data_IF_513366840335
#
_entry.id   IF_513366840335
#
_cell.length_a   1.000
_cell.length_b   1.000
_cell.length_c   1.000
_cell.angle_alpha   90.00
_cell.angle_beta   90.00
_cell.angle_gamma   90.00
#
_symmetry.space_group_name_H-M   'P 1'
#
loop_
_entity.id
_entity.type
_entity.pdbx_description
1 polymer ?
#
# COMPACT_ATOMS: atom_id res chain seq x y z
N UNK A 1 -14.68 15.82 -6.03
CA UNK A 1 -14.45 14.42 -5.68
C UNK A 1 -13.16 14.88 -4.40
N UNK A 2 -12.82 13.54 -4.27
CA UNK A 2 -11.31 13.56 -3.15
C UNK A 2 -10.49 12.53 -4.29
N UNK A 3 -9.23 13.02 -4.50
CA UNK A 3 -8.31 12.84 -5.79
C UNK A 3 -7.23 11.81 -4.01
N UNK A 4 -7.00 10.99 -4.52
CA UNK A 4 -5.47 10.16 -4.06
C UNK A 4 -4.23 9.99 -5.24
N UNK A 5 -2.95 10.75 -4.74
CA UNK A 5 -2.10 10.52 -5.70
C UNK A 5 -0.87 9.67 -4.91
N UNK A 6 -0.58 8.35 -5.43
CA UNK A 6 0.40 7.07 -5.36
C UNK A 6 2.01 7.89 -5.57
N UNK A 7 2.33 7.63 -4.55
CA UNK A 7 4.00 6.77 -5.02
C UNK A 7 5.05 5.75 -4.64
N UNK A 8 4.93 5.42 -5.51
CA UNK A 8 6.13 3.90 -5.78
C UNK A 8 6.88 3.85 -5.53
N UNK A 9 7.77 3.48 -4.68
CA UNK A 9 9.43 3.81 -4.57
C UNK A 9 10.31 2.43 -4.50
N UNK A 10 11.12 2.39 -5.37
CA UNK A 10 12.13 1.42 -5.48
C UNK A 10 11.57 0.12 -5.78
N UNK A 11 12.15 -1.11 -6.17
CA UNK A 11 12.05 -2.05 -6.40
C UNK A 11 10.91 -2.93 -5.93
N UNK A 12 10.19 -2.95 -4.36
CA UNK A 12 9.69 -3.65 -3.75
C UNK A 12 8.19 -2.91 -3.78
N UNK A 13 8.15 -1.55 -3.47
CA UNK A 13 7.46 -0.68 -3.95
C UNK A 13 6.77 -0.60 -5.65
N UNK A 14 7.52 -0.55 -6.35
CA UNK A 14 7.02 -0.83 -7.84
C UNK A 14 6.23 -2.39 -8.03
N UNK A 15 7.09 -3.55 -7.00
CA UNK A 15 6.19 -4.22 -7.64
C UNK A 15 4.67 -4.87 -7.44
N UNK A 16 4.93 -4.07 -5.90
CA UNK A 16 3.18 -4.37 -5.24
C UNK A 16 2.47 -3.43 -5.61
N UNK A 17 2.62 -2.13 -5.98
CA UNK A 17 1.90 -1.08 -6.82
C UNK A 17 1.64 -1.63 -7.99
N UNK A 18 2.71 -2.34 -8.68
CA UNK A 18 1.50 -3.40 -10.10
C UNK A 18 0.60 -4.07 -9.63
N UNK A 19 0.96 -4.97 -9.11
CA UNK A 19 -0.06 -6.17 -8.27
C UNK A 19 -1.39 -5.63 -8.00
N UNK A 20 -1.06 -4.27 -7.37
CA UNK A 20 -2.18 -3.06 -6.86
C UNK A 20 -3.34 -2.73 -7.68
N UNK A 21 -2.86 -1.95 -8.88
CA UNK A 21 -3.08 -1.42 -10.16
C UNK A 21 -4.22 -2.37 -10.37
N UNK A 22 -3.47 -3.17 -10.96
CA UNK A 22 -4.38 -4.60 -11.29
C UNK A 22 -5.08 -5.38 -11.12
N UNK A 23 -5.10 -5.55 -9.84
CA UNK A 23 -6.26 -6.12 -8.93
C UNK A 23 -7.76 -4.67 -8.79
N UNK A 24 -6.70 -3.03 -8.36
CA UNK A 24 -8.12 -2.12 -9.03
C UNK A 24 -8.84 -2.55 -10.41
N UNK A 25 -8.01 -2.78 -11.04
CA UNK A 25 -8.55 -2.56 -12.47
C UNK A 25 -9.67 -3.60 -12.57
N UNK A 26 -9.55 -4.73 -12.10
CA UNK A 26 -10.30 -6.19 -11.82
C UNK A 26 -11.33 -5.77 -11.52
N UNK A 27 -11.35 -5.11 -10.01
CA UNK A 27 -12.34 -4.54 -9.37
C UNK A 27 -12.92 -3.80 -10.01
N UNK A 28 -13.09 -2.87 -10.92
CA UNK A 28 -13.39 -1.83 -11.81
C UNK A 28 -13.66 -2.25 -12.92
N UNK A 29 -13.62 -3.51 -13.61
CA UNK A 29 -13.93 -4.00 -14.55
C UNK A 29 -13.07 -3.47 -15.87
N UNK A 30 -11.83 -3.07 -15.43
CA UNK A 30 -10.87 -2.13 -16.19
C UNK A 30 -9.88 -2.76 -17.24
N UNK A 31 -9.73 -3.18 -18.11
CA UNK A 31 -8.53 -3.60 -19.23
C UNK A 31 -7.38 -3.60 -17.89
N UNK A 32 -6.71 -4.19 -18.77
CA UNK A 32 -5.22 -3.93 -17.86
C UNK A 32 -4.13 -2.67 -18.35
N UNK A 33 -4.86 -1.98 -19.84
CA UNK A 33 -4.96 -1.13 -20.29
C UNK A 33 -5.35 0.28 -20.12
N UNK A 34 -6.22 0.08 -19.08
CA UNK A 34 -7.00 1.02 -18.24
C UNK A 34 -8.55 1.68 -19.35
N UNK A 35 -8.85 0.27 -19.98
CA UNK A 35 -10.25 0.81 -20.95
C UNK A 35 -11.51 0.33 -20.09
N UNK A 36 -12.46 0.07 -19.94
CA UNK A 36 -13.56 -0.37 -19.53
C UNK A 36 -13.99 -1.37 -20.48
N UNK A 37 -14.28 -2.60 -20.00
CA UNK A 37 -14.84 -3.92 -20.47
C UNK A 37 -16.09 -4.51 -20.99
N UNK A 38 -16.69 -3.21 -19.87
CA UNK A 38 -18.39 -3.74 -19.81
C UNK A 38 -18.93 -2.19 -19.28
N UNK A 39 -20.05 -1.97 -19.94
CA UNK A 39 -20.66 -1.05 -18.81
C UNK A 39 -22.01 -1.40 -18.51
N UNK A 40 -21.63 -2.19 -17.45
CA UNK A 40 -22.29 -2.16 -16.32
C UNK A 40 -21.99 -0.91 -15.34
N UNK A 41 -23.18 -0.30 -14.98
CA UNK A 41 -23.39 0.58 -14.18
C UNK A 41 -23.21 0.08 -12.74
N UNK A 42 -22.18 0.15 -12.31
CA UNK A 42 -21.39 -0.10 -10.85
C UNK A 42 -21.57 1.35 -10.56
N UNK A 43 -21.87 1.50 -9.70
CA UNK A 43 -22.41 2.42 -8.58
C UNK A 43 -20.33 2.39 -8.18
N UNK A 44 -19.43 2.98 -9.18
CA UNK A 44 -17.74 2.92 -8.25
C UNK A 44 -17.42 4.60 -8.64
N UNK A 45 -16.69 4.75 -7.73
CA UNK A 45 -15.79 6.19 -7.72
C UNK A 45 -14.53 5.72 -8.46
N UNK A 46 -14.30 5.78 -9.87
CA UNK A 46 -12.92 5.54 -10.21
C UNK A 46 -12.19 6.83 -10.17
N UNK A 47 -12.87 8.29 -10.14
CA UNK A 47 -11.87 8.81 -10.10
C UNK A 47 -10.85 9.01 -8.92
N UNK A 48 -11.08 8.60 -7.81
CA UNK A 48 -10.48 9.10 -6.57
C UNK A 48 -8.65 8.37 -7.15
N UNK A 49 -8.67 7.54 -7.93
CA UNK A 49 -7.51 6.79 -8.03
C UNK A 49 -7.33 7.05 -9.63
N UNK A 50 -8.05 7.16 -10.28
CA UNK A 50 -7.66 7.47 -11.90
C UNK A 50 -7.73 8.64 -12.58
N UNK A 51 -7.61 9.03 -13.57
CA UNK A 51 -8.04 10.44 -14.03
C UNK A 51 -8.35 9.78 -15.55
N UNK A 52 -9.44 10.08 -15.97
CA UNK A 52 -10.12 10.18 -17.02
C UNK A 52 -9.10 10.83 -18.67
N UNK A 53 -8.69 9.93 -19.52
CA UNK A 53 -8.35 11.21 -20.53
C UNK A 53 -9.23 11.15 -21.70
N UNK A 54 -8.71 12.03 -22.47
CA UNK A 54 -9.73 12.30 -23.62
C UNK A 54 -10.53 11.29 -24.72
N UNK A 55 -9.22 10.33 -24.65
CA UNK A 55 -9.63 8.57 -25.71
C UNK A 55 -10.60 7.78 -24.95
N UNK A 56 -11.20 8.04 -23.31
CA UNK A 56 -11.98 7.39 -22.52
C UNK A 56 -11.06 6.45 -21.76
N UNK A 57 -9.64 6.71 -21.76
CA UNK A 57 -8.65 5.59 -20.88
C UNK A 57 -8.35 5.76 -19.34
N UNK A 58 -8.94 5.55 -18.68
CA UNK A 58 -8.52 5.15 -17.33
C UNK A 58 -7.27 5.09 -16.94
N UNK A 59 -6.40 6.16 -16.35
CA UNK A 59 -4.83 7.11 -16.06
C UNK A 59 -4.81 6.71 -14.64
N UNK A 60 -3.91 6.02 -13.93
CA UNK A 60 -3.96 5.54 -12.84
C UNK A 60 -3.13 6.94 -12.21
N UNK A 61 -3.58 7.93 -10.99
CA UNK A 61 -2.60 8.69 -10.24
C UNK A 61 -1.79 8.62 -9.50
N UNK A 62 -0.32 8.42 -10.25
CA UNK A 62 0.85 7.07 -9.74
C UNK A 62 2.12 7.82 -10.29
N UNK A 63 2.82 7.71 -9.59
CA UNK A 63 4.28 8.69 -9.59
C UNK A 63 4.99 7.20 -9.14
N UNK A 64 6.10 6.75 -10.38
CA UNK A 64 6.93 5.10 -10.16
C UNK A 64 8.30 6.02 -9.93
N UNK A 65 8.90 5.64 -8.99
CA UNK A 65 10.49 5.90 -8.90
C UNK A 65 11.42 5.01 -8.45
N UNK A 66 12.25 4.40 -9.33
CA UNK A 66 13.55 3.51 -8.71
C UNK A 66 14.61 4.34 -9.45
N UNK A 67 16.21 3.76 -8.92
CA UNK A 67 17.12 3.81 -9.49
C UNK A 67 17.99 2.66 -10.21
N UNK A 68 16.85 1.47 -10.39
CA UNK A 68 17.18 0.62 -10.99
C UNK A 68 16.03 0.28 -11.93
N UNK A 69 16.82 0.38 -13.30
CA UNK A 69 16.01 0.24 -14.66
C UNK A 69 15.49 -1.16 -14.57
N UNK A 70 15.22 -2.22 -13.37
CA UNK A 70 15.26 -3.57 -13.89
C UNK A 70 13.50 -3.65 -13.83
N UNK A 71 13.21 -3.83 -13.22
CA UNK A 71 11.63 -3.25 -12.94
C UNK A 71 10.68 -2.02 -13.35
N UNK A 72 11.16 -1.37 -13.61
CA UNK A 72 10.22 -0.32 -14.02
C UNK A 72 10.19 -0.64 -15.98
N UNK A 73 11.38 -1.53 -16.19
CA UNK A 73 11.46 -2.16 -17.87
C UNK A 73 10.57 -2.76 -17.87
N UNK A 74 10.45 -4.03 -17.10
CA UNK A 74 9.14 -5.03 -16.72
C UNK A 74 7.41 -4.34 -16.70
N UNK A 75 7.30 -3.31 -16.15
CA UNK A 75 6.36 -2.78 -16.00
C UNK A 75 5.72 -2.41 -17.67
N UNK A 76 4.34 -2.94 -17.40
CA UNK A 76 3.39 -2.07 -18.45
C UNK A 76 3.42 -0.41 -18.90
N UNK A 77 4.77 -0.27 -20.01
CA UNK A 77 3.98 1.38 -20.12
C UNK A 77 3.40 2.17 -20.66
N UNK A 78 2.57 1.17 -21.25
CA UNK A 78 0.99 1.23 -21.97
C UNK A 78 -0.13 1.61 -20.88
N UNK A 79 -0.22 1.51 -19.67
CA UNK A 79 -1.20 1.60 -18.18
C UNK A 79 -0.45 3.13 -18.01
N UNK A 80 0.46 3.45 -17.11
CA UNK A 80 0.99 4.76 -16.73
C UNK A 80 1.79 5.93 -17.58
N UNK A 81 1.34 6.86 -17.14
CA UNK A 81 1.91 8.17 -17.72
C UNK A 81 3.07 8.01 -17.97
N UNK A 82 3.64 8.45 -19.12
CA UNK A 82 5.38 7.91 -19.40
C UNK A 82 6.21 9.21 -18.47
N UNK A 83 5.29 10.29 -18.21
CA UNK A 83 6.06 11.27 -17.55
C UNK A 83 6.09 11.18 -15.61
N UNK A 84 5.29 10.20 -15.39
CA UNK A 84 5.06 10.00 -13.80
C UNK A 84 6.48 8.67 -13.63
N UNK A 85 7.43 8.26 -14.62
CA UNK A 85 8.43 7.23 -14.69
C UNK A 85 9.55 7.69 -14.30
N UNK A 86 10.04 7.86 -13.16
CA UNK A 86 11.61 7.92 -12.58
C UNK A 86 12.57 7.20 -12.64
N UNK A 87 13.16 6.88 -13.99
CA UNK A 87 14.71 6.24 -13.42
C UNK A 87 15.82 6.62 -13.20
N UNK A 88 16.94 6.78 -12.50
CA UNK A 88 17.93 7.28 -12.53
C UNK A 88 18.75 6.36 -13.75
N UNK A 89 19.21 7.55 -14.59
CA UNK A 89 20.01 7.47 -16.19
C UNK A 89 21.85 6.27 -15.07
N UNK A 90 21.92 6.04 -13.99
CA UNK A 90 22.88 6.02 -13.52
C UNK A 90 23.57 4.10 -13.42
N UNK A 91 22.50 3.94 -13.63
CA UNK A 91 22.12 2.26 -13.71
C UNK A 91 22.52 1.69 -12.92
N UNK A 92 23.35 2.01 -11.47
CA UNK A 92 23.64 1.55 -10.02
C UNK A 92 22.79 2.02 -9.41
N UNK A 93 22.08 0.85 -9.02
CA UNK A 93 21.23 1.25 -8.10
C UNK A 93 21.98 1.44 -6.57
N UNK A 94 20.95 1.59 -5.50
CA UNK A 94 20.94 2.26 -4.14
C UNK A 94 22.36 1.33 -3.39
N UNK A 95 22.51 0.02 -4.11
CA UNK A 95 22.80 -1.34 -3.33
C UNK A 95 22.90 -1.48 -1.65
N UNK A 96 21.75 -1.37 -1.85
CA UNK A 96 21.52 -1.31 -0.16
C UNK A 96 21.51 -0.83 0.75
N UNK A 97 22.13 0.69 0.52
CA UNK A 97 22.76 2.05 1.02
C UNK A 97 22.10 2.79 1.77
N UNK A 98 21.42 3.23 2.44
CA UNK A 98 20.43 4.41 2.56
C UNK A 98 20.63 5.84 2.10
N UNK A 99 22.39 5.47 2.99
CA UNK A 99 22.89 7.21 2.38
C UNK A 99 22.95 7.24 1.08
N UNK A 100 23.34 6.47 0.40
CA UNK A 100 23.71 6.47 -0.80
C UNK A 100 22.30 6.76 -1.82
N UNK A 101 21.34 5.81 -1.35
CA UNK A 101 19.74 6.60 -1.57
C UNK A 101 19.11 7.71 -1.53
N UNK A 102 19.67 8.33 -0.14
CA UNK A 102 19.34 9.42 0.33
C UNK A 102 19.73 11.02 -0.40
N UNK A 103 21.53 10.56 -0.45
CA UNK A 103 22.13 11.47 -1.63
C UNK A 103 22.39 12.08 -2.67
N UNK A 104 22.14 10.82 -3.77
CA UNK A 104 22.56 9.85 -4.64
C UNK A 104 20.26 10.80 -5.22
N UNK A 105 19.68 10.48 -4.36
CA UNK A 105 18.43 10.91 -4.90
C UNK A 105 17.94 12.35 -4.77
N UNK A 106 18.89 13.52 -4.41
CA UNK A 106 18.56 14.63 -4.49
C UNK A 106 18.64 15.24 -5.80
N UNK A 107 19.40 14.46 -6.91
CA UNK A 107 19.87 15.02 -8.52
C UNK A 107 18.62 14.65 -8.76
N UNK A 108 17.68 13.17 -8.53
CA UNK A 108 16.10 13.34 -8.82
C UNK A 108 14.66 13.72 -8.23
N UNK A 109 15.30 14.60 -6.77
CA UNK A 109 14.08 15.28 -6.53
C UNK A 109 13.70 16.29 -6.99
N UNK A 110 14.27 17.25 -7.50
CA UNK A 110 13.52 18.21 -8.38
C UNK A 110 12.37 18.01 -9.35
N UNK A 111 12.78 17.02 -9.95
CA UNK A 111 12.12 16.18 -11.14
C UNK A 111 11.12 15.87 -10.93
N UNK A 112 10.78 14.68 -9.40
CA UNK A 112 10.07 13.80 -8.84
C UNK A 112 8.76 15.40 -8.55
N UNK A 113 9.47 15.88 -7.90
CA UNK A 113 8.25 17.23 -7.08
C UNK A 113 7.62 17.67 -7.86
N UNK A 114 8.49 18.55 -8.93
CA UNK A 114 7.76 18.81 -10.70
C UNK A 114 6.45 17.95 -11.13
N UNK A 115 6.86 16.48 -11.17
CA UNK A 115 5.79 16.04 -11.48
C UNK A 115 4.57 15.49 -10.66
N UNK A 116 5.22 15.65 -8.85
CA UNK A 116 4.16 15.09 -7.93
C UNK A 116 3.53 16.48 -8.01
N UNK A 117 3.48 17.59 -8.25
CA UNK A 117 3.28 19.31 -8.94
C UNK A 117 2.19 19.35 -9.21
N UNK A 118 2.71 18.49 -10.87
CA UNK A 118 1.84 18.11 -11.58
C UNK A 118 0.35 17.56 -11.14
N UNK A 119 1.05 16.44 -10.60
CA UNK A 119 -0.51 15.29 -10.85
C UNK A 119 -1.25 16.32 -9.59
N UNK A 120 -0.88 16.83 -8.39
CA UNK A 120 -1.53 17.83 -7.53
C UNK A 120 -1.85 18.93 -8.21
N UNK A 121 -1.91 19.41 -9.15
CA UNK A 121 -2.48 20.75 -10.17
C UNK A 121 -3.92 19.97 -10.67
N UNK A 122 -3.38 18.92 -11.46
CA UNK A 122 -4.24 18.12 -12.19
C UNK A 122 -5.98 17.48 -11.40
N UNK A 123 -5.45 17.74 -9.85
CA UNK A 123 -6.71 16.97 -9.00
C UNK A 123 -7.70 18.29 -8.25
N UNK A 124 -9.09 17.99 -8.65
CA UNK A 124 -9.65 18.90 -8.10
C UNK A 124 -9.63 19.01 -6.81
N UNK A 125 -9.77 18.42 -6.08
CA UNK A 125 -9.58 18.12 -4.56
C UNK A 125 -8.26 16.73 -4.22
N UNK A 126 -7.55 17.16 -4.10
CA UNK A 126 -6.01 16.30 -3.21
C UNK A 126 -6.60 16.17 -2.08
N UNK A 127 -6.94 14.95 -1.89
CA UNK A 127 -6.92 14.46 -0.03
C UNK A 127 -5.60 13.59 0.73
N UNK A 128 -5.23 12.94 -0.01
CA UNK A 128 -4.01 12.22 0.67
C UNK A 128 -3.11 11.85 -0.39
N UNK A 129 -1.83 11.59 -0.06
CA UNK A 129 -0.56 10.67 -0.66
C UNK A 129 -0.51 9.02 0.17
N UNK A 130 -0.06 8.34 -0.96
CA UNK A 130 0.11 6.82 -0.48
C UNK A 130 1.13 6.47 -0.74
N UNK A 131 1.95 6.40 -0.22
CA UNK A 131 3.58 6.42 -0.44
C UNK A 131 3.69 4.68 -0.09
N UNK A 132 4.05 3.60 -1.32
CA UNK A 132 4.69 2.66 -0.99
C UNK A 132 5.94 2.05 -1.39
N UNK A 133 6.15 2.33 -0.34
CA UNK A 133 8.04 1.72 0.03
C UNK A 133 8.97 0.56 0.56
N UNK A 134 9.80 0.22 0.51
CA UNK A 134 10.46 -0.71 1.56
C UNK A 134 11.55 -0.02 2.48
N UNK A 135 11.46 -0.69 3.71
CA UNK A 135 12.22 0.21 4.69
C UNK A 135 13.30 -0.58 4.33
N UNK A 136 13.56 -1.58 4.20
CA UNK A 136 14.80 -2.52 3.97
C UNK A 136 15.84 -1.90 3.34
N UNK A 137 15.29 -1.45 1.73
CA UNK A 137 16.19 -1.64 0.28
C UNK A 137 16.50 -0.33 0.03
N UNK A 138 17.49 0.03 -0.59
CA UNK A 138 18.05 1.17 -0.40
C UNK A 138 18.00 2.51 -0.84
N UNK A 139 16.92 1.92 -2.20
CA UNK A 139 16.31 3.32 -2.42
C UNK A 139 14.92 3.20 -1.89
N UNK A 140 13.82 2.66 -1.67
CA UNK A 140 12.80 2.64 -0.92
C UNK A 140 12.93 3.25 0.62
N UNK A 141 13.96 2.76 0.86
CA UNK A 141 14.29 3.81 2.89
C UNK A 141 15.21 4.84 2.43
N UNK A 142 16.43 5.39 1.64
CA UNK A 142 16.93 6.09 1.26
C UNK A 142 16.73 7.70 0.55
N UNK A 143 16.16 7.15 -0.47
CA UNK A 143 15.07 8.13 -1.27
C UNK A 143 13.86 8.38 -1.10
N UNK A 144 13.04 7.08 -0.33
CA UNK A 144 12.10 7.21 0.29
C UNK A 144 12.25 7.92 1.39
N UNK A 145 12.64 8.29 1.84
CA UNK A 145 13.07 9.11 3.47
C UNK A 145 12.94 10.50 3.10
N UNK A 146 13.83 10.86 1.91
CA UNK A 146 13.92 12.20 1.15
C UNK A 146 12.70 12.67 0.87
N UNK A 147 11.84 11.70 0.44
CA UNK A 147 10.63 12.31 -0.27
C UNK A 147 9.59 12.51 0.59
N UNK A 148 9.65 11.82 1.80
CA UNK A 148 8.77 12.26 3.18
C UNK A 148 8.98 13.14 3.46
N UNK A 149 10.28 13.90 3.48
CA UNK A 149 10.71 15.31 3.93
C UNK A 149 10.16 16.42 3.61
N UNK A 150 10.32 16.21 2.22
CA UNK A 150 10.12 17.37 0.96
C UNK A 150 8.72 17.64 0.62
N UNK A 151 7.97 16.20 0.72
CA UNK A 151 6.31 15.91 0.26
C UNK A 151 5.67 16.68 2.01
N UNK A 152 6.02 16.81 2.92
CA UNK A 152 5.61 17.24 4.43
C UNK A 152 5.76 18.61 4.47
N UNK A 153 6.78 19.20 3.45
CA UNK A 153 7.51 20.70 3.88
C UNK A 153 7.17 21.21 2.36
N UNK A 154 6.49 20.93 1.10
CA UNK A 154 5.75 21.44 0.25
C UNK A 154 4.36 21.66 0.34
N UNK A 155 3.72 20.21 1.23
CA UNK A 155 2.19 19.64 1.39
C UNK A 155 1.41 19.78 2.65
N UNK A 156 1.84 20.93 3.87
CA UNK A 156 1.74 20.53 4.65
C UNK A 156 0.61 20.28 5.79
N UNK A 157 -0.58 20.53 4.56
CA UNK A 157 -1.76 20.54 5.13
C UNK A 157 -2.69 19.21 4.74
N UNK A 158 -1.95 17.82 4.09
CA UNK A 158 -2.13 16.84 3.21
C UNK A 158 -1.60 15.90 4.06
N UNK A 159 -2.41 14.81 3.94
CA UNK A 159 -2.52 13.67 5.06
C UNK A 159 -1.27 12.57 4.04
N UNK A 160 -0.21 12.51 4.51
CA UNK A 160 0.36 11.51 3.80
C UNK A 160 0.82 9.64 4.80
N UNK A 161 0.62 8.78 3.99
CA UNK A 161 0.56 7.81 4.15
C UNK A 161 1.12 6.71 4.12
N UNK A 162 2.04 6.20 4.31
CA UNK A 162 2.95 5.06 3.93
C UNK A 162 2.32 3.87 3.78
N UNK A 163 2.29 2.95 3.17
CA UNK A 163 2.50 1.41 2.89
C UNK A 163 4.19 0.78 3.27
N UNK A 164 4.26 0.71 4.43
CA UNK A 164 5.92 0.23 4.71
C UNK A 164 6.27 -1.31 5.01
N UNK A 165 6.80 -2.01 3.87
CA UNK A 165 7.34 -3.23 3.95
C UNK A 165 8.75 -3.14 4.99
N UNK A 166 8.29 -3.97 5.96
CA UNK A 166 9.39 -4.51 6.76
C UNK A 166 10.25 -5.57 6.70
N UNK A 167 11.52 -5.58 6.70
CA UNK A 167 12.11 -6.99 6.44
C UNK A 167 11.98 -8.09 7.48
N UNK A 168 12.30 -9.02 6.83
CA UNK A 168 12.11 -10.38 7.30
C UNK A 168 12.83 -10.24 8.27
N UNK A 169 12.90 -10.31 9.83
CA UNK A 169 14.20 -10.49 10.84
C UNK A 169 13.91 -11.92 11.73
N UNK A 170 13.41 -12.43 11.37
CA UNK A 170 12.99 -14.21 11.65
C UNK A 170 14.52 -15.01 10.99
N UNK A 171 15.08 -14.66 9.31
CA UNK A 171 15.53 -15.47 8.76
C UNK A 171 16.96 -14.26 8.84
N UNK A 172 18.35 -14.65 8.61
CA UNK A 172 18.98 -14.20 8.05
C UNK A 172 19.03 -13.53 7.21
N UNK A 173 19.08 -12.30 6.67
CA UNK A 173 19.09 -11.39 5.45
C UNK A 173 20.39 -11.61 5.13
N UNK A 174 20.32 -11.89 3.55
CA UNK A 174 21.58 -11.80 2.80
C UNK A 174 21.84 -9.98 2.67
N UNK A 175 21.79 -9.22 3.45
CA UNK A 175 21.47 -7.70 3.41
C UNK A 175 22.30 -7.33 5.20
N UNK A 176 23.51 -7.27 5.29
CA UNK A 176 23.61 -6.88 6.67
C UNK A 176 23.73 -5.64 7.41
N UNK A 177 23.37 -4.92 6.33
CA UNK A 177 22.89 -3.07 6.80
C UNK A 177 21.70 -2.92 6.71
N UNK A 178 20.73 -4.42 6.77
CA UNK A 178 19.18 -3.97 6.97
C UNK A 178 18.64 -2.93 8.09
N UNK A 179 19.31 -3.65 9.00
CA UNK A 179 18.52 -2.77 10.68
C UNK A 179 19.53 -1.18 10.45
N UNK A 180 20.29 -1.16 9.78
CA UNK A 180 20.76 0.26 9.67
C UNK A 180 19.42 1.11 8.90
N UNK A 181 19.21 0.45 7.75
CA UNK A 181 18.23 1.17 6.60
C UNK A 181 17.26 1.41 7.24
N UNK A 182 16.50 0.24 7.88
CA UNK A 182 15.56 0.47 8.88
C UNK A 182 15.23 1.17 10.02
N UNK A 183 16.18 1.26 10.93
CA UNK A 183 16.21 2.82 11.70
C UNK A 183 16.04 3.98 11.27
N UNK A 184 17.05 4.34 10.24
CA UNK A 184 17.26 5.37 9.46
C UNK A 184 16.01 6.03 9.32
N UNK A 185 14.89 5.16 8.08
CA UNK A 185 13.70 5.12 7.64
C UNK A 185 12.39 5.48 8.42
N UNK A 186 12.55 4.57 9.95
CA UNK A 186 11.50 4.46 10.40
C UNK A 186 11.41 6.17 11.64
N UNK A 187 12.83 6.59 11.74
CA UNK A 187 12.88 7.89 12.60
C UNK A 187 12.10 9.22 11.54
N UNK A 188 11.99 9.20 10.17
CA UNK A 188 11.79 9.68 9.18
C UNK A 188 10.29 9.20 9.22
N UNK A 189 9.58 8.08 8.83
CA UNK A 189 8.19 7.80 9.14
C UNK A 189 7.78 8.02 9.84
N UNK A 190 8.63 8.59 11.27
CA UNK A 190 7.96 9.04 12.59
C UNK A 190 7.88 10.33 12.59
N UNK A 191 8.63 10.91 11.92
CA UNK A 191 8.54 12.62 11.97
C UNK A 191 7.82 12.90 10.81
N UNK A 192 6.95 12.42 9.32
CA UNK A 192 6.55 12.97 8.53
C UNK A 192 5.41 12.26 8.08
N UNK A 193 5.21 11.14 8.48
CA UNK A 193 3.77 10.36 7.95
C UNK A 193 2.82 10.68 8.66
N UNK A 194 1.73 10.80 8.73
CA UNK A 194 0.47 10.93 9.06
C UNK A 194 0.28 9.38 9.91
N UNK A 195 0.24 8.66 8.72
CA UNK A 195 -0.10 7.07 9.26
C UNK A 195 1.04 5.88 8.42
N UNK A 196 1.04 5.38 9.70
CA UNK A 196 1.72 4.05 8.42
C UNK A 196 1.38 2.32 8.71
N UNK A 197 1.13 2.08 8.00
CA UNK A 197 0.66 0.67 7.55
C UNK A 197 1.64 -0.35 7.51
N UNK A 198 1.74 -1.24 8.43
CA UNK A 198 3.12 -1.67 8.76
C UNK A 198 3.04 -3.43 7.93
N UNK A 199 3.75 -3.64 7.45
CA UNK A 199 2.87 -4.95 6.74
C UNK A 199 5.03 -5.68 6.51
N UNK A 200 5.21 -6.66 7.45
CA UNK A 200 5.97 -7.61 7.90
C UNK A 200 6.41 -8.91 6.99
N UNK A 201 6.94 -8.49 6.26
CA UNK A 201 7.74 -10.11 5.03
C UNK A 201 7.42 -11.53 5.96
N UNK A 202 8.14 -11.43 7.32
CA UNK A 202 8.53 -12.27 7.93
C UNK A 202 6.53 -13.44 8.41
N UNK A 203 5.74 -12.01 8.57
CA UNK A 203 4.33 -12.39 8.96
C UNK A 203 3.80 -13.03 7.73
N UNK A 204 4.41 -12.07 6.32
CA UNK A 204 3.50 -12.34 5.32
C UNK A 204 3.69 -13.79 4.46
N UNK A 205 4.93 -14.21 4.64
CA UNK A 205 5.43 -15.60 4.55
C UNK A 205 5.09 -16.76 5.22
N UNK A 206 4.95 -16.09 6.37
CA UNK A 206 4.06 -17.96 7.55
C UNK A 206 2.47 -17.71 7.12
N UNK A 207 2.00 -16.50 6.98
CA UNK A 207 0.54 -16.63 6.14
C UNK A 207 0.16 -17.35 4.76
N UNK A 208 1.09 -17.04 4.10
CA UNK A 208 1.40 -17.79 2.48
C UNK A 208 2.00 -19.48 2.76
N UNK A 209 2.47 -19.76 3.94
CA UNK A 209 2.77 -20.93 4.31
C UNK A 209 1.29 -21.61 4.65
N UNK A 210 0.76 -21.10 5.74
CA UNK A 210 -0.65 -21.49 6.57
C UNK A 210 -1.20 -21.19 5.87
N UNK A 211 -1.61 -20.25 5.20
CA UNK A 211 -3.78 -19.90 4.56
C UNK A 211 -3.39 -20.61 2.85
N UNK A 212 -2.01 -20.43 2.23
CA UNK A 212 -2.44 -20.55 0.98
C UNK A 212 -2.01 -22.08 0.78
N UNK A 213 -1.00 -22.82 2.00
CA UNK A 213 -0.56 -23.70 1.45
C UNK A 213 0.61 -24.09 0.42
N UNK A 214 1.58 -23.03 0.16
CA UNK A 214 2.65 -23.18 -0.58
C UNK A 214 3.91 -23.58 0.00
N UNK A 215 4.48 -24.37 -0.21
CA UNK A 215 5.58 -24.99 0.38
C UNK A 215 6.87 -24.15 0.44
N UNK A 216 7.06 -23.06 -0.40
CA UNK A 216 8.18 -22.26 -1.09
C UNK A 216 7.56 -20.81 -0.73
N UNK A 217 7.23 -19.70 -0.43
CA UNK A 217 6.43 -18.69 -1.08
C UNK A 217 7.36 -18.04 -1.61
N UNK A 218 6.69 -17.08 -3.19
CA UNK A 218 7.75 -16.16 -3.82
C UNK A 218 7.52 -14.96 -3.88
N UNK A 219 7.92 -14.11 -3.78
CA UNK A 219 8.06 -12.55 -3.64
C UNK A 219 6.63 -12.12 -4.33
N UNK A 220 6.52 -12.70 -5.69
CA UNK A 220 5.03 -12.32 -6.65
C UNK A 220 4.17 -12.65 -5.62
N UNK A 221 3.80 -13.95 -4.78
CA UNK A 221 2.66 -13.81 -4.10
C UNK A 221 2.50 -13.28 -2.95
N UNK A 222 3.82 -12.95 -1.79
CA UNK A 222 3.66 -11.76 -1.05
C UNK A 222 3.24 -10.72 -1.34
N UNK A 223 3.52 -9.89 -2.71
CA UNK A 223 3.38 -8.79 -2.82
C UNK A 223 1.70 -8.97 -3.32
N UNK A 224 1.33 -9.88 -3.94
CA UNK A 224 -0.40 -10.30 -4.19
C UNK A 224 -0.98 -10.23 -2.83
N UNK A 225 -0.25 -10.67 -1.72
CA UNK A 225 -1.26 -10.50 -0.33
C UNK A 225 -1.31 -9.35 -0.21
N UNK A 226 0.09 -8.34 0.09
CA UNK A 226 -0.15 -6.89 0.03
C UNK A 226 -0.88 -5.69 -0.38
N UNK A 227 -1.28 -6.28 -1.70
CA UNK A 227 -1.82 -5.94 -2.87
C UNK A 227 -3.50 -6.13 -2.02
N UNK A 228 -4.18 -7.18 -2.03
CA UNK A 228 -4.79 -7.69 -1.65
C UNK A 228 -5.73 -6.72 -0.60
N UNK A 229 -4.70 -6.47 0.60
CA UNK A 229 -4.53 -5.20 1.96
C UNK A 229 -4.76 -4.28 1.25
N UNK A 230 -4.32 -3.50 0.40
CA UNK A 230 -3.85 -2.53 0.13
C UNK A 230 -5.20 -1.86 -0.40
N UNK A 231 -5.69 -2.90 -1.37
CA UNK A 231 -7.22 -2.55 -1.66
C UNK A 231 -8.40 -3.13 -1.03
N UNK A 232 -8.18 -3.33 0.13
CA UNK A 232 -9.11 -4.19 0.87
C UNK A 232 -9.29 -2.96 1.54
N UNK A 233 -8.27 -1.75 2.56
CA UNK A 233 -8.12 -1.10 2.90
C UNK A 233 -8.48 0.26 2.22
N UNK A 234 -8.58 0.48 1.23
CA UNK A 234 -9.08 1.23 0.31
C UNK A 234 -11.21 1.35 -0.35
N UNK A 235 -11.52 0.09 0.35
CA UNK A 235 -12.32 0.06 -0.63
C UNK A 235 -13.25 1.16 -0.26
N UNK A 236 -13.59 1.48 0.80
CA UNK A 236 -14.27 2.56 1.74
C UNK A 236 -14.16 3.91 0.95
N UNK A 237 -13.05 3.88 0.52
CA UNK A 237 -13.36 5.22 -1.01
C UNK A 237 -13.72 5.30 -1.94
N UNK A 238 -13.26 3.98 -2.70
CA UNK A 238 -13.32 3.71 -3.97
C UNK A 238 -15.06 3.20 -4.26
N UNK A 239 -15.41 2.61 -3.39
CA UNK A 239 -17.40 2.43 -3.03
C UNK A 239 -17.89 3.15 -2.41
N UNK A 240 -19.08 3.72 -2.54
CA UNK A 240 -20.14 5.06 -2.17
C UNK A 240 -20.57 4.24 -0.67
N UNK A 241 -19.98 4.47 -0.11
CA UNK A 241 -20.47 3.81 1.58
C UNK A 241 -20.85 5.35 2.37
N UNK A 242 -21.75 4.88 3.33
CA UNK A 242 -22.22 6.31 4.44
C UNK A 242 -21.72 6.81 5.42
N UNK A 243 -20.16 5.98 5.66
CA UNK A 243 -19.40 6.31 6.89
C UNK A 243 -18.21 6.18 6.47
N UNK A 244 -17.35 6.74 6.73
CA UNK A 244 -15.72 6.82 6.38
C UNK A 244 -15.38 6.42 4.90
N UNK A 245 -16.32 7.79 4.02
CA UNK A 245 -16.10 7.66 2.34
C UNK A 245 -14.85 9.10 2.51
N UNK A 246 -13.82 9.12 3.69
CA UNK A 246 -13.10 9.97 3.39
C UNK A 246 -11.72 9.54 3.79
N UNK A 247 -10.80 9.34 3.89
CA UNK A 247 -9.37 8.75 4.30
C UNK A 247 -9.00 9.70 5.88
N UNK A 248 -9.37 10.93 5.96
CA UNK A 248 -9.17 11.94 7.35
C UNK A 248 -10.02 11.19 8.20
N UNK A 249 -11.35 10.89 7.95
CA UNK A 249 -12.53 10.09 8.59
C UNK A 249 -12.16 8.70 9.52
N UNK A 250 -11.56 7.97 8.28
CA UNK A 250 -10.44 6.92 9.18
C UNK A 250 -9.70 6.61 9.52
N UNK A 251 -8.65 7.90 9.40
CA UNK A 251 -7.77 7.78 9.90
C UNK A 251 -7.70 8.57 11.75
N UNK A 252 -8.62 10.11 11.30
CA UNK A 252 -9.44 10.47 13.04
C UNK A 252 -10.14 9.26 13.72
N UNK A 253 -10.64 7.66 13.36
CA UNK A 253 -10.88 6.90 14.00
C UNK A 253 -9.89 6.06 14.73
N UNK A 254 -8.66 5.36 13.63
CA UNK A 254 -8.25 4.52 13.98
C UNK A 254 -6.70 5.33 14.81
N UNK A 255 -6.19 6.76 14.43
CA UNK A 255 -5.27 7.33 15.32
C UNK A 255 -5.59 8.17 16.41
N UNK A 256 -5.68 7.98 17.29
CA UNK A 256 -6.22 8.60 18.61
C UNK A 256 -5.12 9.91 18.78
N UNK A 257 -3.83 9.42 18.63
CA UNK A 257 -2.48 10.12 19.07
C UNK A 257 -1.54 10.20 17.98
N UNK A 258 -1.01 11.19 17.45
CA UNK A 258 0.45 11.48 16.32
C UNK A 258 1.34 10.25 16.98
N UNK A 259 1.39 10.25 18.38
CA UNK A 259 2.39 9.11 18.58
C UNK A 259 2.65 7.39 18.17
N UNK A 260 1.04 7.43 18.34
CA UNK A 260 0.55 5.59 17.82
C UNK A 260 0.10 5.71 16.14
N UNK A 261 0.48 5.64 15.50
CA UNK A 261 0.52 6.39 14.27
C UNK A 261 0.59 4.82 13.36
N UNK A 262 1.26 3.77 14.10
CA UNK A 262 1.84 2.45 13.14
C UNK A 262 0.00 1.59 13.17
N UNK A 263 -0.22 1.41 12.11
CA UNK A 263 -1.25 0.21 12.00
C UNK A 263 -0.63 -1.07 11.86
N UNK A 264 -1.31 -1.77 12.52
CA UNK A 264 -1.19 -3.51 11.83
C UNK A 264 -2.62 -3.78 11.34
N UNK A 265 -2.24 -4.47 9.67
CA UNK A 265 -3.34 -4.91 9.35
C UNK A 265 -3.71 -6.56 9.44
N UNK A 266 -5.03 -6.59 9.85
CA UNK A 266 -5.26 -7.72 9.57
C UNK A 266 -6.08 -8.54 8.62
N UNK A 267 -5.84 -9.32 7.47
CA UNK A 267 -7.03 -9.57 6.83
C UNK A 267 -7.76 -11.26 6.60
N UNK A 268 -9.07 -11.41 6.58
CA UNK A 268 -9.39 -12.70 5.90
C UNK A 268 -10.53 -12.60 5.13
N UNK A 269 -10.88 -13.07 4.28
CA UNK A 269 -10.28 -14.81 3.98
C UNK A 269 -9.05 -14.71 2.90
N UNK A 270 -7.99 -15.41 3.50
CA UNK A 270 -7.05 -15.86 2.19
C UNK A 270 -7.70 -17.00 1.68
N UNK A 271 -8.09 -17.06 0.22
CA UNK A 271 -8.50 -18.08 -0.30
C UNK A 271 -7.09 -18.70 -1.48
N UNK A 272 -7.07 -19.62 -1.42
CA UNK A 272 -6.42 -20.16 -2.61
C UNK A 272 -7.13 -20.66 -3.87
N UNK A 273 -6.85 -19.57 -5.21
CA UNK A 273 -7.25 -19.99 -6.40
C UNK A 273 -7.77 -21.12 -7.24
N UNK A 274 -6.57 -22.43 -6.46
CA UNK A 274 -6.77 -23.43 -6.42
C UNK A 274 -7.62 -24.77 -6.03
N UNK A 275 -8.42 -24.14 -5.06
CA UNK A 275 -9.12 -24.78 -3.64
C UNK A 275 -10.79 -24.68 -4.74
N UNK A 276 -11.05 -25.72 -5.54
CA UNK A 276 -12.51 -25.95 -5.81
C UNK A 276 -13.61 -25.56 -4.92
N UNK A 277 -13.60 -25.79 -3.38
CA UNK A 277 -14.90 -25.79 -2.71
C UNK A 277 -14.56 -24.95 -1.82
N UNK A 278 -15.24 -23.70 -2.18
CA UNK A 278 -14.55 -22.56 -0.81
C UNK A 278 -16.17 -22.89 -0.11
N UNK A 279 -16.54 -22.82 1.19
CA UNK A 279 -17.11 -22.96 2.08
C UNK A 279 -17.74 -21.66 2.52
N UNK A 280 -18.36 -21.23 2.49
CA UNK A 280 -19.20 -19.96 3.12
C UNK A 280 -18.72 -19.81 4.35
N UNK A 281 -17.99 -18.86 4.75
CA UNK A 281 -17.65 -18.60 5.58
C UNK A 281 -18.68 -17.32 6.35
N UNK A 282 -19.14 -18.08 7.87
CA UNK A 282 -19.67 -16.94 8.66
C UNK A 282 -19.16 -15.87 9.11
N UNK A 283 -19.94 -14.58 9.41
CA UNK A 283 -19.40 -13.28 9.93
C UNK A 283 -18.43 -13.82 11.29
N UNK A 284 -19.01 -14.57 12.40
CA UNK A 284 -18.47 -14.83 13.44
C UNK A 284 -17.34 -15.82 12.91
N UNK A 285 -16.60 -16.39 12.52
CA UNK A 285 -16.02 -16.63 12.10
C UNK A 285 -14.81 -16.27 11.17
N UNK A 286 -15.27 -15.29 10.55
CA UNK A 286 -14.41 -14.13 10.08
C UNK A 286 -13.93 -13.32 11.45
N UNK A 287 -14.61 -12.92 12.17
CA UNK A 287 -14.36 -11.89 13.44
C UNK A 287 -13.15 -12.31 14.24
N UNK A 288 -13.80 -14.12 14.80
CA UNK A 288 -12.48 -14.64 14.83
C UNK A 288 -11.14 -14.91 14.99
N UNK A 289 -11.10 -15.20 13.39
CA UNK A 289 -10.24 -15.49 12.39
C UNK A 289 -9.26 -14.14 12.56
N UNK A 290 -9.77 -12.46 12.19
CA UNK A 290 -9.08 -11.58 12.22
C UNK A 290 -8.34 -11.10 13.43
N UNK A 291 -8.81 -11.54 14.55
CA UNK A 291 -8.50 -11.06 16.03
C UNK A 291 -7.44 -12.19 16.17
N UNK A 292 -7.13 -13.61 15.31
CA UNK A 292 -6.13 -14.48 15.26
C UNK A 292 -4.89 -13.85 15.11
N UNK A 293 -3.49 -14.29 15.93
CA UNK A 293 -1.77 -14.63 15.52
C UNK A 293 -1.71 -14.35 14.50
N UNK A 294 -2.97 -15.73 13.58
CA UNK A 294 -2.17 -16.13 12.23
C UNK A 294 -2.56 -15.09 10.83
N UNK A 295 -3.28 -14.22 11.10
CA UNK A 295 -4.06 -13.09 10.06
C UNK A 295 -3.72 -12.24 10.31
N UNK A 296 -2.50 -11.45 11.27
CA UNK A 296 -2.09 -10.36 11.79
C UNK A 296 -0.63 -10.45 10.64
N UNK A 297 -0.41 -9.46 9.85
CA UNK A 297 0.89 -8.97 9.37
C UNK A 297 2.07 -8.17 9.90
N UNK A 298 1.80 -8.09 10.86
CA UNK A 298 3.50 -7.98 11.96
C UNK A 298 3.04 -8.91 13.06
N UNK A 299 3.73 -9.61 13.48
CA UNK A 299 4.48 -10.18 14.63
C UNK A 299 4.86 -9.54 15.68
N UNK A 300 3.88 -9.19 17.02
CA UNK A 300 4.52 -8.59 18.02
C UNK A 300 4.34 -9.19 19.25
N UNK A 301 5.57 -9.08 20.08
CA UNK A 301 5.29 -10.28 21.46
C UNK A 301 3.92 -9.61 22.36
N UNK A 302 2.89 -10.43 22.61
CA UNK A 302 2.00 -10.19 23.43
C UNK A 302 2.48 -10.72 25.19
N UNK A 303 2.55 -9.83 25.05
CA UNK A 303 2.64 -9.24 27.11
C UNK A 303 1.63 -9.00 27.54
N UNK A 304 0.93 -9.46 28.69
CA UNK A 304 -0.38 -9.17 29.41
C UNK A 304 -0.42 -7.86 30.00
N UNK A 305 0.33 -7.11 29.75
CA UNK A 305 0.43 -4.98 29.27
C UNK A 305 0.07 -4.88 28.60
N UNK A 306 -0.65 -5.39 27.33
CA UNK A 306 -1.14 -4.69 25.87
C UNK A 306 -2.64 -4.46 25.94
N UNK A 307 -3.05 -3.44 25.63
CA UNK A 307 -4.35 -3.02 25.22
C UNK A 307 -4.16 -2.56 23.87
N UNK A 308 -5.64 -3.13 23.26
CA UNK A 308 -5.91 -2.38 22.03
C UNK A 308 -6.76 -0.88 22.92
N UNK A 309 -6.36 0.04 21.60
CA UNK A 309 -6.76 1.80 21.62
C UNK A 309 -8.10 1.76 21.29
N UNK A 310 -7.35 1.48 19.86
CA UNK A 310 -8.35 1.76 18.63
C UNK A 310 -8.68 0.07 17.58
N UNK A 311 -9.27 -0.13 17.19
CA UNK A 311 -9.70 -1.71 15.97
C UNK A 311 -10.66 -0.68 15.04
N UNK A 312 -10.33 -1.23 13.67
CA UNK A 312 -11.54 -0.79 12.48
C UNK A 312 -11.46 -2.00 11.96
N UNK A 313 -12.56 -2.96 11.90
CA UNK A 313 -12.81 -3.50 11.02
C UNK A 313 -13.92 -3.37 9.70
N UNK A 314 -13.42 -4.09 8.36
CA UNK A 314 -13.81 -3.23 7.71
C UNK A 314 -14.41 -5.00 7.12
N UNK A 315 -15.75 -4.65 6.60
CA UNK A 315 -16.63 -5.75 5.55
C UNK A 315 -16.74 -5.45 4.58
N UNK A 316 -16.62 -6.05 3.64
CA UNK A 316 -16.69 -6.38 1.89
C UNK A 316 -17.95 -7.35 1.96
N UNK A 317 -19.23 -6.35 1.56
CA UNK A 317 -20.02 -7.85 0.49
C UNK A 317 -20.81 -8.62 1.59
N UNK A 318 -21.49 -7.77 3.27
CA UNK A 318 -22.37 -8.23 3.86
C UNK A 318 -23.45 -8.30 3.47
N UNK A 319 -23.93 -9.58 3.55
CA UNK A 319 -25.37 -9.71 3.14
C UNK A 319 -26.53 -9.21 4.07
N UNK A 320 -26.15 -9.74 5.17
CA UNK A 320 -27.08 -9.43 6.08
C UNK A 320 -26.21 -8.71 7.51
N UNK A 321 -26.68 -6.69 7.81
CA UNK A 321 -26.07 -6.52 8.73
C UNK A 321 -26.14 -7.00 10.66
N UNK A 322 -27.38 -7.71 10.73
CA UNK A 322 -27.43 -8.49 12.17
C UNK A 322 -26.58 -9.66 12.54
N UNK A 323 -25.79 -10.03 11.23
CA UNK A 323 -24.70 -11.00 11.50
C UNK A 323 -23.57 -10.48 11.98
N UNK A 324 -23.28 -9.23 11.64
CA UNK A 324 -22.64 -8.44 12.10
C UNK A 324 -22.74 -7.96 13.42
N UNK A 325 -23.46 -7.28 13.74
CA UNK A 325 -24.05 -6.97 15.43
C UNK A 325 -24.14 -8.40 16.37
N UNK A 326 -24.65 -9.45 15.48
CA UNK A 326 -24.38 -11.07 16.74
C UNK A 326 -22.56 -11.47 16.71
N UNK A 327 -21.65 -11.29 15.80
CA UNK A 327 -20.60 -11.54 15.73
C UNK A 327 -19.33 -10.51 16.49
N UNK A 328 -19.96 -9.41 16.65
CA UNK A 328 -19.52 -8.37 17.58
C UNK A 328 -19.63 -8.24 19.30
N UNK A 329 -20.71 -9.06 19.60
CA UNK A 329 -21.31 -9.22 20.89
C UNK A 329 -20.43 -10.79 21.54
#
# INVERSE_FOLDING_TARGET
MREIVTLQIGQCGNQIGNNFWSKICGEHNLDQCGYQISNNDLEDRKDVFFYQADDGKFIPRSILVDLEPRVINSLQKNFYNEENIFVSGEGCGAGNNWAYGYYSGKSLKDEVMDALQREVESCDLLESFFMTHSVAGGTGSGFGSLLLEEIKNTFPKKSLNSFSIFPNNDEISDVVVQPYNSVLSLQRLFLHCDSVVVMNNGSLSKIALDSLRIKTPNFDQINYLVSTVMSATTNTLRFPTYMFSDFNSILSAVIPYNTLKFLIPSYSPFVNKEVKIVRKLTVDEIIRRIYSEKTKMASFAQSKTHGHISVLNIFNNVEDVSEVEKGIL
#
